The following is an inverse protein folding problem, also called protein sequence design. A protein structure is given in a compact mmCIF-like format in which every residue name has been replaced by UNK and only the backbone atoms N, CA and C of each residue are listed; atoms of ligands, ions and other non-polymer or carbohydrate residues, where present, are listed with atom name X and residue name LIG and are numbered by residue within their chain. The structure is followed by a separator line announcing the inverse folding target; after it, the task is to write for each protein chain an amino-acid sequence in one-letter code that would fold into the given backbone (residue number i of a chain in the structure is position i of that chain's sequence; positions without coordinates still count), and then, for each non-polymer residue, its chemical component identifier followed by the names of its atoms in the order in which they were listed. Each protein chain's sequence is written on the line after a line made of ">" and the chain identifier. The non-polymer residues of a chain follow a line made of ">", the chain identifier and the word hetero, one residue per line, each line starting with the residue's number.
data_IF_028142885413
#
_entry.id   IF_028142885413
#
_cell.length_a   1.000
_cell.length_b   1.000
_cell.length_c   1.000
_cell.angle_alpha   90.00
_cell.angle_beta   90.00
_cell.angle_gamma   90.00
#
_symmetry.space_group_name_H-M   'P 1'
#
loop_
_entity.id
_entity.type
_entity.pdbx_description
1 polymer ?
#
# COMPACT_ATOMS: atom_id res chain seq x y z
N UNK A 1 -7.95 22.86 -22.14
CA UNK A 1 -8.58 22.38 -23.36
C UNK A 1 -7.82 20.98 -23.30
N UNK A 2 -8.27 19.88 -23.43
CA UNK A 2 -7.71 19.00 -24.17
C UNK A 2 -6.97 18.78 -25.22
N UNK A 3 -5.54 18.23 -25.23
CA UNK A 3 -4.84 18.06 -26.43
C UNK A 3 -5.58 17.07 -27.81
N UNK A 4 -5.72 17.78 -29.18
CA UNK A 4 -6.67 17.26 -29.78
C UNK A 4 -6.41 15.78 -30.09
N UNK A 5 -4.80 15.64 -30.04
CA UNK A 5 -4.99 13.97 -29.64
C UNK A 5 -4.98 13.03 -28.57
N UNK A 6 -6.05 13.79 -27.95
CA UNK A 6 -6.12 12.69 -26.86
C UNK A 6 -6.98 11.76 -26.83
N UNK A 7 -7.32 10.91 -26.20
CA UNK A 7 -7.96 9.55 -25.97
C UNK A 7 -8.75 9.94 -25.30
N UNK A 8 -8.97 10.72 -24.10
CA UNK A 8 -9.27 10.93 -22.67
C UNK A 8 -10.85 12.22 -23.17
N UNK A 9 -11.79 12.16 -22.62
CA UNK A 9 -12.78 12.84 -22.57
C UNK A 9 -12.69 14.15 -21.92
N UNK A 10 -12.31 13.78 -20.85
CA UNK A 10 -12.24 14.61 -19.56
C UNK A 10 -10.88 14.51 -18.70
N UNK A 11 -10.47 15.63 -17.92
CA UNK A 11 -8.44 15.50 -16.96
C UNK A 11 -9.18 14.40 -16.03
N UNK A 12 -10.67 14.35 -15.84
CA UNK A 12 -10.87 13.65 -14.98
C UNK A 12 -10.81 12.00 -15.13
N UNK A 13 -11.60 11.69 -16.67
CA UNK A 13 -10.93 10.76 -17.67
C UNK A 13 -9.76 9.94 -17.48
N UNK A 14 -8.65 11.22 -17.24
CA UNK A 14 -7.32 10.78 -17.66
C UNK A 14 -6.78 10.43 -16.23
N UNK A 15 -7.80 10.01 -15.09
CA UNK A 15 -6.91 9.41 -14.31
C UNK A 15 -7.64 7.81 -14.31
N UNK A 16 -6.17 7.06 -13.72
CA UNK A 16 -7.06 5.66 -14.54
C UNK A 16 -6.86 4.84 -13.55
N UNK A 17 -6.66 5.38 -12.06
CA UNK A 17 -6.84 4.86 -11.03
C UNK A 17 -6.54 6.06 -9.57
N UNK A 18 -7.30 6.46 -9.01
CA UNK A 18 -7.14 7.20 -7.50
C UNK A 18 -6.61 6.64 -6.64
N UNK A 19 -5.46 6.26 -6.21
CA UNK A 19 -5.01 5.55 -5.19
C UNK A 19 -4.74 6.98 -3.88
N UNK A 20 -5.60 6.40 -2.97
CA UNK A 20 -6.11 7.29 -1.66
C UNK A 20 -5.92 6.63 -0.67
N UNK A 21 -4.71 7.35 0.03
CA UNK A 21 -3.86 7.06 1.56
C UNK A 21 -4.24 7.85 2.80
N UNK A 22 -4.77 6.94 3.44
CA UNK A 22 -5.48 7.77 4.39
C UNK A 22 -4.91 6.85 5.69
N UNK A 23 -4.89 7.45 7.24
CA UNK A 23 -4.60 7.19 8.42
C UNK A 23 -3.50 5.83 8.52
N UNK A 24 -2.52 6.08 7.78
CA UNK A 24 -1.16 4.87 8.04
C UNK A 24 -0.33 5.64 8.78
N UNK A 25 0.41 4.39 9.68
CA UNK A 25 1.17 4.42 10.38
C UNK A 25 1.46 3.98 11.61
N UNK A 26 0.03 3.48 12.38
CA UNK A 26 -0.20 2.98 13.50
C UNK A 26 0.36 1.17 13.24
N UNK A 27 0.63 0.87 13.88
CA UNK A 27 1.00 -0.63 14.29
C UNK A 27 0.05 -1.71 13.59
N UNK A 28 0.20 -2.94 13.22
CA UNK A 28 -0.78 -4.34 12.62
C UNK A 28 -1.86 -3.10 11.92
N UNK A 29 -2.13 -2.85 11.30
CA UNK A 29 -3.06 -1.93 10.60
C UNK A 29 -4.01 -3.23 9.70
N UNK A 30 -5.39 -2.97 9.57
CA UNK A 30 -6.26 -3.73 8.86
C UNK A 30 -6.49 -2.72 7.66
N UNK A 31 -6.04 -3.20 6.63
CA UNK A 31 -7.05 -2.28 5.43
C UNK A 31 -8.05 -3.28 4.47
N UNK A 32 -9.07 -2.90 4.75
CA UNK A 32 -10.46 -3.66 3.80
C UNK A 32 -10.04 -3.45 2.10
N UNK A 33 -10.57 -4.13 1.48
CA UNK A 33 -10.58 -3.70 0.24
C UNK A 33 -12.32 -3.55 -0.02
N UNK A 34 -12.67 -1.88 -0.43
CA UNK A 34 -13.81 -1.20 -0.35
C UNK A 34 -14.58 -1.32 -1.28
N UNK A 35 -14.35 -1.14 -2.58
CA UNK A 35 -14.96 -1.14 -3.56
C UNK A 35 -14.41 -2.51 -4.57
N UNK A 36 -15.77 -3.09 -4.88
CA UNK A 36 -16.03 -4.12 -6.38
C UNK A 36 -14.73 -3.97 -7.45
N UNK A 37 -15.21 -2.77 -8.10
CA UNK A 37 -14.69 -2.30 -8.89
C UNK A 37 -13.05 -2.01 -9.59
N UNK A 38 -12.22 -2.14 -8.32
CA UNK A 38 -10.93 -1.63 -7.73
C UNK A 38 -10.55 -2.80 -7.27
N UNK A 39 -11.34 -4.15 -6.65
CA UNK A 39 -10.82 -5.27 -6.11
C UNK A 39 -9.88 -5.67 -6.82
N UNK A 40 -9.59 -5.68 -7.88
CA UNK A 40 -8.48 -6.17 -9.01
C UNK A 40 -6.98 -5.60 -8.65
N UNK A 41 -6.92 -4.38 -8.24
CA UNK A 41 -6.00 -3.33 -7.78
C UNK A 41 -5.85 -4.03 -6.11
N UNK A 42 -6.57 -3.35 -5.69
CA UNK A 42 -6.42 -3.66 -4.34
C UNK A 42 -5.78 -5.64 -4.38
N UNK A 43 -6.23 -6.36 -5.21
CA UNK A 43 -5.27 -7.52 -4.55
C UNK A 43 -4.14 -7.60 -5.31
N UNK A 44 -3.62 -6.84 -6.23
CA UNK A 44 -2.23 -6.23 -7.20
C UNK A 44 -1.36 -6.14 -6.23
N UNK A 45 -1.95 -5.18 -5.18
CA UNK A 45 -0.77 -4.40 -3.76
C UNK A 45 -0.73 -5.99 -2.60
N UNK A 46 -1.63 -6.22 -2.49
CA UNK A 46 -1.76 -7.65 -1.29
C UNK A 46 -0.92 -8.08 -1.83
N UNK A 47 -0.82 -8.64 -3.25
CA UNK A 47 -0.07 -9.57 -3.47
C UNK A 47 1.61 -9.14 -3.74
N UNK A 48 1.46 -8.17 -3.97
CA UNK A 48 2.98 -7.25 -3.47
C UNK A 48 3.83 -7.11 -1.98
N UNK A 49 2.52 -7.08 -1.43
CA UNK A 49 2.96 -7.40 0.02
C UNK A 49 3.13 -8.37 0.07
N UNK A 50 2.87 -9.60 -0.12
CA UNK A 50 2.69 -10.89 0.32
C UNK A 50 4.66 -11.49 -0.73
N UNK A 51 4.43 -11.19 -1.64
CA UNK A 51 5.92 -11.20 -1.79
C UNK A 51 7.04 -10.27 -1.41
N UNK A 52 6.68 -9.13 -0.94
CA UNK A 52 8.00 -8.77 0.15
C UNK A 52 7.99 -9.11 1.30
N UNK A 53 6.68 -9.84 1.68
CA UNK A 53 7.47 -10.38 3.27
C UNK A 53 7.59 -11.62 2.58
N UNK A 54 7.61 -12.65 1.62
CA UNK A 54 8.31 -13.96 1.22
C UNK A 54 9.56 -13.90 0.90
N UNK A 55 10.10 -12.74 0.20
CA UNK A 55 11.11 -12.02 -0.23
C UNK A 55 12.41 -11.48 1.32
N UNK A 56 11.43 -11.39 2.42
CA UNK A 56 12.00 -10.65 4.08
C UNK A 56 12.59 -9.65 3.61
N UNK A 57 11.83 -8.33 2.94
CA UNK A 57 12.22 -7.49 2.65
C UNK A 57 11.25 -6.61 3.54
N UNK A 58 10.00 -6.79 3.98
CA UNK A 58 9.38 -5.99 4.66
C UNK A 58 9.79 -5.89 6.99
N UNK A 59 9.81 -5.48 7.56
CA UNK A 59 10.35 -4.86 8.63
C UNK A 59 9.15 -5.78 9.74
N UNK A 60 7.99 -5.63 9.89
CA UNK A 60 7.19 -5.98 10.36
C UNK A 60 7.07 -7.63 10.13
N UNK A 61 6.69 -8.40 11.41
CA UNK A 61 5.71 -9.70 11.57
C UNK A 61 4.64 -9.67 12.20
N UNK A 62 3.75 -8.98 11.46
CA UNK A 62 2.31 -9.30 12.14
C UNK A 62 1.41 -10.58 12.08
N UNK A 63 0.53 -10.94 12.64
CA UNK A 63 0.24 -12.25 12.66
C UNK A 63 -1.10 -12.11 11.52
N UNK A 64 -1.36 -11.22 10.71
CA UNK A 64 -1.99 -11.20 9.84
C UNK A 64 -1.80 -10.01 8.39
N UNK A 65 -1.56 -10.31 7.09
CA UNK A 65 -1.41 -9.09 6.04
C UNK A 65 -1.79 -8.12 6.65
N UNK A 66 -1.45 -6.61 6.12
CA UNK A 66 -2.36 -5.72 5.80
C UNK A 66 -3.14 -5.76 5.06
N UNK A 67 -2.96 -6.33 4.61
CA UNK A 67 -3.90 -6.34 2.53
C UNK A 67 -4.58 -8.11 3.03
N UNK A 68 -4.90 -8.27 4.27
CA UNK A 68 -5.82 -9.64 4.03
C UNK A 68 -7.02 -9.84 3.13
N UNK A 69 -7.47 -9.36 1.98
CA UNK A 69 -8.72 -9.55 1.56
C UNK A 69 -8.15 -9.99 -0.07
N UNK A 70 -7.36 -9.81 -0.25
CA UNK A 70 -6.50 -10.21 -1.90
C UNK A 70 -7.80 -11.80 -2.61
N UNK A 71 -8.66 -12.10 -1.74
CA UNK A 71 -9.69 -13.50 -2.11
C UNK A 71 -10.48 -13.14 -1.92
N UNK A 72 -10.97 -11.99 -1.70
CA UNK A 72 -12.71 -11.39 -1.51
C UNK A 72 -13.58 -11.77 -2.65
N UNK A 73 -14.36 -12.59 -2.42
CA UNK A 73 -15.40 -12.61 -3.28
C UNK A 73 -16.81 -11.71 -3.49
N UNK A 74 -17.05 -11.94 -4.91
CA UNK A 74 -18.28 -11.06 -4.81
C UNK A 74 -19.35 -10.98 -3.84
N UNK A 75 -19.96 -12.37 -3.42
CA UNK A 75 -20.86 -12.38 -2.41
C UNK A 75 -19.98 -12.33 -0.80
N UNK A 76 -18.71 -11.29 -0.66
CA UNK A 76 -18.28 -11.22 0.48
C UNK A 76 -18.78 -9.75 0.90
N UNK A 77 -18.60 -9.35 2.15
CA UNK A 77 -19.39 -7.57 2.48
C UNK A 77 -18.32 -6.71 2.10
N UNK A 78 -18.67 -5.96 1.39
CA UNK A 78 -18.22 -4.64 1.03
C UNK A 78 -18.44 -3.36 1.47
N UNK A 79 -17.36 -2.40 2.01
CA UNK A 79 -17.57 -1.49 2.80
C UNK A 79 -16.85 -0.16 2.24
N UNK A 80 -17.61 0.07 0.97
CA UNK A 80 -17.60 1.31 -0.38
C UNK A 80 -18.65 1.78 0.25
N UNK A 81 -18.26 3.49 0.47
CA UNK A 81 -19.38 3.73 1.60
C UNK A 81 -19.34 3.95 2.64
N UNK A 82 -19.14 3.08 3.15
CA UNK A 82 -18.69 3.46 4.88
C UNK A 82 -18.06 4.28 5.05
N UNK A 83 -17.09 4.87 4.70
CA UNK A 83 -16.02 5.97 4.80
C UNK A 83 -16.22 6.88 4.12
N UNK A 84 -16.60 7.88 4.46
CA UNK A 84 -16.44 9.37 3.22
C UNK A 84 -14.99 9.85 3.91
N UNK A 85 -14.41 10.12 2.58
CA UNK A 85 -12.64 10.93 2.52
C UNK A 85 -12.84 11.60 1.29
N UNK A 86 -11.68 12.22 0.83
CA UNK A 86 -11.09 13.01 -0.53
C UNK A 86 -11.47 12.42 -1.80
N UNK A 87 -11.81 10.57 -1.82
CA UNK A 87 -12.12 10.78 -2.81
C UNK A 87 -13.58 10.51 -3.12
N UNK A 88 -14.67 10.93 -2.43
CA UNK A 88 -15.86 11.10 -2.59
C UNK A 88 -16.17 11.72 -4.18
N UNK A 89 -16.00 13.30 -4.49
CA UNK A 89 -15.94 13.79 -5.31
C UNK A 89 -15.45 13.23 -6.84
N UNK A 90 -14.79 12.55 -6.48
CA UNK A 90 -13.78 11.67 -7.75
C UNK A 90 -14.70 10.79 -8.47
N UNK A 91 -15.60 9.71 -7.17
CA UNK A 91 -16.01 8.51 -7.34
C UNK A 91 -17.43 8.83 -8.41
N UNK A 92 -17.42 9.96 -7.32
CA UNK A 92 -19.26 10.51 -8.39
C UNK A 92 -19.29 10.73 -9.46
N UNK A 93 -17.38 10.86 -10.08
CA UNK A 93 -18.12 11.21 -11.94
C UNK A 93 -16.70 10.58 -12.43
N UNK A 94 -17.27 9.08 -11.75
CA UNK A 94 -16.67 7.78 -12.25
C UNK A 94 -15.22 7.69 -12.62
N UNK A 95 -14.50 8.13 -11.36
CA UNK A 95 -12.69 7.94 -11.40
C UNK A 95 -13.28 6.48 -10.30
N UNK A 96 -12.26 5.70 -10.97
CA UNK A 96 -11.78 4.60 -10.07
C UNK A 96 -10.97 4.75 -9.00
N UNK A 97 -11.38 4.22 -7.74
CA UNK A 97 -10.88 4.43 -6.35
C UNK A 97 -10.23 3.56 -5.62
N UNK A 98 -8.94 3.59 -5.22
CA UNK A 98 -8.28 2.92 -4.36
C UNK A 98 -8.14 3.08 -3.03
N UNK A 99 -9.14 2.88 -2.09
CA UNK A 99 -8.56 3.55 -0.99
C UNK A 99 -8.13 3.03 0.02
N UNK A 100 -6.67 3.20 0.40
CA UNK A 100 -5.54 2.73 1.35
C UNK A 100 -6.48 3.01 2.86
N UNK A 101 -7.34 3.24 3.20
CA UNK A 101 -7.52 3.57 4.98
C UNK A 101 -7.97 2.10 5.56
N UNK A 102 -7.39 2.07 6.93
CA UNK A 102 -7.39 1.12 7.68
C UNK A 102 -8.62 1.05 8.06
N UNK A 103 -9.48 0.11 8.71
CA UNK A 103 -10.77 -0.29 9.40
C UNK A 103 -10.65 -0.97 10.37
N UNK A 104 -10.80 -0.80 11.35
CA UNK A 104 -11.23 0.23 12.05
C UNK A 104 -9.83 1.35 11.81
N UNK A 105 -10.26 2.29 12.27
CA UNK A 105 -9.10 3.50 12.71
C UNK A 105 -8.76 3.22 13.39
N UNK A 106 -6.76 3.95 13.28
CA UNK A 106 -5.88 4.08 14.43
C UNK A 106 -6.64 4.92 16.15
N UNK A 107 -6.33 3.66 17.28
CA UNK A 107 -7.07 4.53 18.28
C UNK A 107 -6.83 5.91 18.48
N UNK A 108 -5.78 6.45 18.15
CA UNK A 108 -4.92 8.07 18.32
C UNK A 108 -5.36 8.92 17.07
N UNK A 109 -6.75 8.48 16.04
CA UNK A 109 -7.26 9.12 15.76
C UNK A 109 -8.22 10.00 16.26
N UNK A 110 -8.02 11.41 15.45
CA UNK A 110 -8.70 12.41 16.67
C UNK A 110 -8.44 12.87 17.63
N UNK A 111 -7.13 12.17 18.54
CA UNK A 111 -6.67 13.32 19.67
C UNK A 111 -5.20 13.83 19.75
N UNK A 112 -4.83 13.98 20.45
CA UNK A 112 -3.58 15.24 20.46
C UNK A 112 -2.34 13.48 20.84
N UNK A 113 -2.85 12.75 20.71
CA UNK A 113 -1.64 11.57 20.88
C UNK A 113 -1.80 11.01 19.18
N UNK A 114 -2.30 11.93 17.93
CA UNK A 114 -2.39 11.54 16.89
C UNK A 114 -0.49 12.24 16.24
N UNK A 115 0.51 11.83 16.98
CA UNK A 115 2.23 12.74 17.27
C UNK A 115 3.05 11.45 16.35
N UNK A 116 4.15 11.92 16.14
CA UNK A 116 5.56 11.27 15.93
C UNK A 116 5.96 10.28 16.39
N UNK A 117 5.33 10.34 18.08
CA UNK A 117 5.55 8.89 18.97
C UNK A 117 4.71 8.12 18.49
N UNK A 118 3.94 8.70 18.73
CA UNK A 118 2.72 7.27 18.08
C UNK A 118 2.72 6.20 16.88
N UNK A 119 3.56 6.75 15.81
CA UNK A 119 4.09 5.73 14.69
C UNK A 119 4.52 4.70 15.04
N UNK A 120 4.06 3.16 14.55
CA UNK A 120 4.84 2.18 13.99
C UNK A 120 6.15 2.75 13.08
N UNK A 121 7.47 2.98 13.34
CA UNK A 121 8.21 3.43 12.30
C UNK A 121 8.38 1.98 11.50
N UNK A 122 8.72 0.67 11.99
CA UNK A 122 8.60 -0.51 10.79
C UNK A 122 7.58 -0.44 9.64
N UNK A 123 5.93 -0.16 10.95
CA UNK A 123 4.65 -0.33 9.97
C UNK A 123 4.60 0.92 8.89
N UNK A 124 5.26 2.03 9.00
CA UNK A 124 5.41 2.96 8.01
C UNK A 124 6.43 2.65 7.09
N UNK A 125 7.56 2.16 7.08
CA UNK A 125 8.60 1.49 6.13
C UNK A 125 8.20 0.96 5.11
N UNK A 126 7.30 0.02 5.99
CA UNK A 126 6.66 -1.64 5.33
C UNK A 126 5.76 -1.05 4.19
N UNK A 127 4.83 0.10 4.52
CA UNK A 127 3.28 0.49 3.67
C UNK A 127 4.68 1.26 2.47
N UNK A 128 5.78 2.61 3.02
CA UNK A 128 6.49 2.89 2.10
C UNK A 128 6.87 2.32 1.00
N UNK A 129 7.03 0.73 1.24
CA UNK A 129 7.65 -0.06 0.11
C UNK A 129 6.89 -0.57 -0.26
N UNK A 130 5.44 -1.34 0.10
CA UNK A 130 4.33 -1.73 -0.64
C UNK A 130 3.91 -0.97 -1.91
N UNK A 131 3.37 0.26 -1.47
CA UNK A 131 3.09 1.79 -2.48
C UNK A 131 3.92 1.66 -3.40
N UNK A 132 5.21 1.41 -3.08
CA UNK A 132 6.45 1.79 -4.45
C UNK A 132 6.73 0.54 -5.36
N UNK A 133 6.24 -0.63 -4.43
CA UNK A 133 6.25 -1.47 -5.32
C UNK A 133 5.25 -2.24 -6.59
N UNK A 134 3.70 -1.82 -5.64
CA UNK A 134 2.65 -1.31 -6.75
C UNK A 134 2.88 0.06 -6.92
N UNK A 135 3.24 0.60 -7.12
CA UNK A 135 3.58 1.93 -7.89
C UNK A 135 4.04 1.52 -9.54
N UNK A 136 5.90 0.76 -8.95
CA UNK A 136 6.36 0.22 -9.79
C UNK A 136 5.86 -0.66 -10.75
N UNK A 137 5.13 -1.93 -10.42
CA UNK A 137 4.54 -2.54 -11.05
C UNK A 137 3.24 -2.04 -11.99
N UNK A 138 2.44 -1.04 -11.44
CA UNK A 138 1.65 -0.26 -12.24
C UNK A 138 2.14 0.58 -13.65
N UNK A 139 3.15 1.15 -12.93
CA UNK A 139 3.88 1.84 -14.22
C UNK A 139 4.57 1.07 -15.44
N UNK A 140 4.85 -0.26 -14.75
CA UNK A 140 5.88 -1.65 -16.26
C UNK A 140 7.18 -0.74 -15.79
N UNK A 141 7.82 -0.74 -14.53
CA UNK A 141 9.22 0.12 -14.20
C UNK A 141 10.25 -1.32 -14.81
N UNK A 142 9.97 -2.49 -14.64
CA UNK A 142 11.27 -3.29 -14.52
C UNK A 142 12.31 -3.43 -15.43
N UNK A 143 11.95 -2.84 -16.79
CA UNK A 143 13.25 -2.67 -17.66
C UNK A 143 13.95 -0.97 -17.21
N UNK A 144 13.64 -0.43 -16.13
CA UNK A 144 13.93 0.63 -15.97
C UNK A 144 15.01 0.93 -13.99
N UNK A 145 14.28 0.07 -13.82
CA UNK A 145 14.97 -0.44 -12.40
C UNK A 145 16.17 -1.16 -12.48
N UNK A 146 17.46 -0.82 -12.19
CA UNK A 146 18.74 -1.33 -11.56
C UNK A 146 18.41 -2.88 -11.05
N UNK A 147 19.09 -3.75 -12.24
CA UNK A 147 19.48 -4.97 -11.21
C UNK A 147 19.88 -4.97 -9.79
N UNK A 148 19.65 -5.81 -8.67
CA UNK A 148 20.21 -5.49 -7.41
C UNK A 148 21.50 -5.58 -7.59
N UNK A 149 22.02 -4.78 -7.51
CA UNK A 149 24.01 -4.99 -6.67
C UNK A 149 24.03 -5.81 -6.02
N UNK A 150 24.76 -6.96 -6.60
CA UNK A 150 24.99 -8.19 -5.72
C UNK A 150 25.54 -7.84 -4.13
N UNK A 151 24.88 -8.31 -3.48
CA UNK A 151 25.23 -7.86 -1.88
C UNK A 151 26.97 -8.77 -1.36
N UNK A 152 27.78 -7.48 -1.67
CA UNK A 152 29.24 -8.33 -1.06
C UNK A 152 28.87 -9.00 -0.40
N UNK A 153 29.89 -10.01 0.40
CA UNK A 153 30.10 -10.44 1.41
C UNK A 153 30.31 -9.61 2.64
N UNK A 154 30.15 -9.58 4.06
CA UNK A 154 29.97 -8.56 5.01
C UNK A 154 31.91 -8.95 4.98
N UNK A 155 32.65 -7.65 5.15
CA UNK A 155 34.10 -8.01 5.46
C UNK A 155 34.34 -9.07 6.46
N UNK A 156 35.21 -9.57 6.10
CA UNK A 156 35.63 -10.45 7.36
C UNK A 156 35.71 -10.01 8.75
N UNK A 157 35.98 -9.09 8.89
CA UNK A 157 36.51 -8.03 10.03
C UNK A 157 35.51 -8.26 11.54
N UNK A 158 34.08 -8.24 10.93
CA UNK A 158 32.76 -8.24 11.68
C UNK A 158 32.18 -10.16 12.32
N UNK A 159 33.33 -11.21 11.64
CA UNK A 159 33.34 -12.55 12.09
C UNK A 159 34.40 -12.41 13.34
N UNK A 160 34.34 -11.56 14.47
CA UNK A 160 34.60 -11.95 15.89
C UNK A 160 33.86 -12.24 16.58
N UNK A 161 34.25 -14.14 16.69
CA UNK A 161 33.62 -14.78 17.97
C UNK A 161 32.99 -14.20 18.70
N UNK A 162 31.60 -14.84 18.78
CA UNK A 162 30.63 -15.22 20.04
C UNK A 162 30.82 -16.73 20.57
N UNK A 163 32.07 -16.89 20.60
CA UNK A 163 32.27 -17.99 22.08
C UNK A 163 33.63 -17.95 22.44
N UNK A 164 33.42 -17.16 23.89
CA UNK A 164 33.43 -16.94 24.92
C UNK A 164 32.89 -16.17 25.62
N UNK A 165 32.13 -16.69 26.45
CA UNK A 165 31.58 -16.32 27.87
C UNK A 165 30.10 -16.74 28.14
#
# INVERSE_FOLDING_TARGET
>A
MHPATSIYRTPLDAIDLFVLLDLLGSANPTVPSFFRTTHWAYSNMANAEARLRSLKQLQTTPASPFLREANKKESDRWLGGAIEDDHIPFQARGVDILHMIPAPFPAVWHTMADDGEHLDIPTVKDWAKIVTAFAAEWMELDGYLLPPKKRSPLPEADRIDRTEL
#
